data_IF_985834127311
#
_entry.id   IF_985834127311
#
_cell.length_a   1.000
_cell.length_b   1.000
_cell.length_c   1.000
_cell.angle_alpha   90.00
_cell.angle_beta   90.00
_cell.angle_gamma   90.00
#
_symmetry.space_group_name_H-M   'P 1'
#
loop_
_entity.id
_entity.type
_entity.pdbx_description
1 polymer ?
#
# COMPACT_ATOMS: atom_id res chain seq x y z
N UNK A 1 -5.85 -33.96 -105.79
CA UNK A 1 -6.98 -32.12 -105.82
C UNK A 1 -6.32 -31.50 -104.59
N UNK A 2 -5.22 -30.87 -104.43
CA UNK A 2 -5.23 -29.90 -103.69
C UNK A 2 -5.92 -28.63 -103.82
N UNK A 3 -6.07 -27.41 -102.74
CA UNK A 3 -5.82 -26.52 -102.54
C UNK A 3 -6.01 -26.95 -100.42
N UNK A 4 -5.28 -26.26 -99.59
CA UNK A 4 -4.20 -25.21 -98.90
C UNK A 4 -5.35 -24.21 -98.39
N UNK A 5 -5.41 -23.61 -97.17
CA UNK A 5 -5.08 -22.61 -96.68
C UNK A 5 -5.15 -23.04 -95.25
N UNK A 6 -3.71 -22.48 -94.92
CA UNK A 6 -3.36 -21.61 -93.50
C UNK A 6 -4.24 -21.13 -92.41
N UNK A 7 -3.64 -21.56 -91.63
CA UNK A 7 -4.33 -20.45 -90.08
C UNK A 7 -3.18 -20.43 -89.02
N UNK A 8 -2.58 -20.57 -88.84
CA UNK A 8 -1.34 -20.50 -87.54
C UNK A 8 -1.36 -19.96 -86.72
N UNK A 9 -2.40 -19.71 -85.68
CA UNK A 9 -2.76 -18.51 -84.78
C UNK A 9 -2.16 -19.13 -83.42
N UNK A 10 -1.33 -17.97 -82.90
CA UNK A 10 -0.47 -18.36 -81.71
C UNK A 10 -1.21 -18.64 -80.24
N UNK A 11 -0.41 -19.87 -79.71
CA UNK A 11 -0.79 -19.56 -77.95
C UNK A 11 -0.73 -18.54 -76.95
N UNK A 12 -2.05 -18.32 -76.87
CA UNK A 12 -1.99 -18.10 -75.13
C UNK A 12 -2.76 -18.53 -74.33
N UNK A 13 -2.55 -19.83 -73.65
CA UNK A 13 -3.19 -20.64 -72.66
C UNK A 13 -3.78 -19.40 -71.24
N UNK A 14 -4.83 -19.78 -70.76
CA UNK A 14 -5.02 -19.13 -69.82
C UNK A 14 -4.51 -18.83 -68.44
N UNK A 15 -4.46 -17.56 -68.37
CA UNK A 15 -3.61 -17.16 -67.25
C UNK A 15 -4.88 -16.98 -66.08
N UNK A 16 -5.14 -18.21 -65.48
CA UNK A 16 -5.72 -18.43 -64.14
C UNK A 16 -5.36 -17.35 -63.31
N UNK A 17 -5.85 -16.75 -63.25
CA UNK A 17 -5.46 -14.99 -62.56
C UNK A 17 -5.76 -15.87 -60.73
N UNK A 18 -4.58 -16.45 -60.20
CA UNK A 18 -4.61 -16.81 -59.06
C UNK A 18 -5.04 -15.96 -58.02
N UNK A 19 -5.75 -15.38 -57.24
CA UNK A 19 -6.53 -15.06 -56.46
C UNK A 19 -4.98 -15.09 -54.70
N UNK A 20 -3.77 -14.38 -54.93
CA UNK A 20 -3.00 -14.61 -54.42
C UNK A 20 -3.51 -13.80 -52.70
N UNK A 21 -4.26 -14.34 -52.55
CA UNK A 21 -4.83 -13.57 -51.02
C UNK A 21 -3.14 -14.13 -49.66
N UNK A 22 -2.34 -13.01 -49.32
CA UNK A 22 -1.51 -14.24 -48.31
C UNK A 22 -2.42 -14.44 -47.29
N UNK A 23 -2.19 -15.62 -47.04
CA UNK A 23 -2.67 -16.42 -46.33
C UNK A 23 -2.85 -15.47 -44.66
N UNK A 24 -4.68 -15.09 -44.33
CA UNK A 24 -4.70 -14.37 -42.94
C UNK A 24 -4.53 -15.16 -41.53
N UNK A 25 -3.75 -16.17 -41.53
CA UNK A 25 -3.00 -16.87 -40.77
C UNK A 25 -1.59 -17.07 -40.53
N UNK A 26 -0.82 -16.28 -40.31
CA UNK A 26 0.12 -16.32 -39.87
C UNK A 26 0.03 -16.40 -38.07
N UNK A 27 -0.15 -17.54 -37.87
CA UNK A 27 -0.10 -17.95 -36.75
C UNK A 27 1.05 -17.71 -35.76
N UNK A 28 0.24 -16.31 -34.97
CA UNK A 28 0.59 -15.71 -33.72
C UNK A 28 0.92 -16.75 -32.49
N UNK A 29 2.18 -18.06 -33.22
CA UNK A 29 2.60 -18.75 -32.26
C UNK A 29 4.02 -18.43 -32.01
N UNK A 30 4.33 -17.06 -31.81
CA UNK A 30 5.65 -16.52 -30.58
C UNK A 30 5.73 -16.63 -29.66
N UNK A 31 6.01 -18.28 -29.14
CA UNK A 31 6.43 -18.18 -27.62
C UNK A 31 7.00 -16.32 -27.72
N UNK A 32 6.59 -15.30 -26.76
CA UNK A 32 7.15 -14.45 -26.66
C UNK A 32 8.57 -14.71 -25.65
N UNK A 33 9.98 -13.41 -26.24
CA UNK A 33 10.93 -13.94 -25.23
C UNK A 33 10.76 -14.10 -24.07
N UNK A 34 11.86 -15.12 -24.11
CA UNK A 34 12.02 -15.15 -22.47
C UNK A 34 12.10 -14.51 -21.34
N UNK A 35 12.43 -13.41 -21.60
CA UNK A 35 12.43 -12.13 -20.50
C UNK A 35 10.55 -11.76 -20.36
N UNK A 36 9.59 -11.79 -21.18
CA UNK A 36 8.55 -11.78 -21.30
C UNK A 36 7.85 -12.40 -20.24
N UNK A 37 8.23 -13.95 -20.44
CA UNK A 37 7.79 -15.06 -19.73
C UNK A 37 8.08 -14.59 -17.83
N UNK A 38 9.32 -14.11 -17.90
CA UNK A 38 10.03 -13.63 -16.66
C UNK A 38 9.40 -12.64 -16.39
N UNK A 39 8.74 -11.47 -17.09
CA UNK A 39 8.18 -10.66 -16.34
C UNK A 39 7.24 -10.73 -16.28
N UNK A 40 6.25 -11.52 -17.05
CA UNK A 40 4.80 -12.19 -16.31
C UNK A 40 4.89 -13.14 -15.05
N UNK A 41 6.10 -13.47 -14.73
CA UNK A 41 5.90 -14.42 -13.72
C UNK A 41 6.74 -13.25 -12.32
N UNK A 42 7.39 -12.23 -12.78
CA UNK A 42 7.71 -11.02 -11.78
C UNK A 42 6.14 -10.11 -11.36
N UNK A 43 5.53 -10.44 -12.48
CA UNK A 43 4.20 -9.22 -11.86
C UNK A 43 3.28 -10.15 -11.55
N UNK A 44 3.33 -11.07 -11.72
CA UNK A 44 1.78 -12.07 -10.77
C UNK A 44 2.45 -12.60 -9.97
N UNK A 45 3.92 -12.74 -9.39
CA UNK A 45 4.37 -12.25 -8.32
C UNK A 45 3.85 -11.40 -7.13
N UNK A 46 4.61 -10.16 -7.68
CA UNK A 46 4.41 -9.11 -7.09
C UNK A 46 2.81 -8.64 -7.24
N UNK A 47 1.80 -8.93 -7.67
CA UNK A 47 0.52 -8.69 -7.26
C UNK A 47 0.29 -9.95 -6.37
N UNK A 48 0.47 -10.97 -6.35
CA UNK A 48 0.46 -12.11 -5.28
C UNK A 48 0.71 -11.48 -4.42
N UNK A 49 2.13 -10.99 -4.02
CA UNK A 49 2.73 -9.93 -3.03
C UNK A 49 2.00 -9.11 -2.13
N UNK A 50 2.16 -8.50 -3.03
CA UNK A 50 0.82 -7.19 -2.59
C UNK A 50 -0.94 -7.77 -1.91
N UNK A 51 -1.44 -8.42 -2.84
CA UNK A 51 -2.69 -9.25 -2.28
C UNK A 51 -2.09 -9.60 -1.02
N UNK A 52 -1.59 -10.69 -0.97
CA UNK A 52 -1.01 -11.10 0.55
C UNK A 52 -0.78 -10.46 1.56
N UNK A 53 -0.01 -9.28 1.14
CA UNK A 53 0.51 -8.39 2.32
C UNK A 53 -0.76 -7.42 2.67
N UNK A 54 -1.66 -7.25 1.75
CA UNK A 54 -3.19 -6.17 2.07
C UNK A 54 -4.03 -7.35 3.00
N UNK A 55 -3.84 -8.45 2.58
CA UNK A 55 -5.09 -9.56 2.72
C UNK A 55 -4.50 -9.48 4.73
N UNK A 56 -3.26 -9.92 4.70
CA UNK A 56 -2.00 -10.24 5.74
C UNK A 56 -2.74 -9.02 6.83
N UNK A 57 -2.36 -7.79 6.65
CA UNK A 57 -2.43 -6.28 7.15
C UNK A 57 -4.17 -6.04 7.32
N UNK A 58 -5.01 -6.43 6.90
CA UNK A 58 -6.35 -6.15 6.71
C UNK A 58 -6.56 -7.01 8.13
N UNK A 59 -6.31 -8.47 8.25
CA UNK A 59 -7.04 -9.19 9.35
C UNK A 59 -5.98 -9.04 10.54
N UNK A 60 -4.86 -8.68 10.51
CA UNK A 60 -3.77 -8.25 11.53
C UNK A 60 -4.58 -7.02 12.43
N UNK A 61 -4.87 -6.17 11.61
CA UNK A 61 -5.79 -4.76 11.94
C UNK A 61 -7.16 -5.06 12.29
N UNK A 62 -7.86 -6.12 12.06
CA UNK A 62 -9.15 -6.56 12.69
C UNK A 62 -9.29 -7.39 13.96
N UNK A 63 -8.24 -8.02 13.83
CA UNK A 63 -7.92 -9.35 15.29
C UNK A 63 -6.98 -8.90 15.81
N UNK A 64 -6.47 -7.72 16.10
CA UNK A 64 -5.52 -7.12 17.04
C UNK A 64 -6.31 -6.26 18.20
N UNK A 65 -6.89 -6.85 19.03
CA UNK A 65 -7.26 -5.71 19.92
C UNK A 65 -6.32 -4.64 20.61
N UNK A 66 -6.75 -3.26 20.44
CA UNK A 66 -6.33 -2.20 20.97
C UNK A 66 -6.26 -2.46 22.42
N UNK A 67 -5.11 -2.20 23.25
CA UNK A 67 -4.79 -2.39 23.87
C UNK A 67 -5.83 -1.24 25.22
N UNK A 68 -6.06 -1.44 26.25
CA UNK A 68 -6.66 0.05 26.96
C UNK A 68 -5.28 0.16 27.51
N UNK A 69 -5.29 1.81 26.61
CA UNK A 69 -4.39 2.62 26.65
C UNK A 69 -4.01 3.04 28.66
N UNK A 70 -5.05 2.39 29.39
CA UNK A 70 -4.78 2.69 31.10
C UNK A 70 -4.28 1.37 32.09
N UNK A 71 -4.16 0.50 30.97
CA UNK A 71 -3.91 -1.04 32.02
C UNK A 71 -2.49 -0.96 32.22
N UNK A 72 -1.74 -0.24 32.03
CA UNK A 72 -0.37 -0.09 32.45
C UNK A 72 -0.57 1.26 33.43
N UNK A 73 -1.25 1.78 33.80
CA UNK A 73 -1.66 2.71 34.51
C UNK A 73 -1.96 3.16 36.28
N UNK A 74 -1.94 1.49 36.53
CA UNK A 74 -1.97 1.67 37.91
C UNK A 74 -1.68 1.57 38.87
N UNK A 75 -0.07 2.22 38.96
CA UNK A 75 0.38 3.12 39.96
C UNK A 75 0.36 4.44 40.02
N UNK A 76 -0.96 5.01 41.03
CA UNK A 76 -0.83 6.26 41.36
C UNK A 76 -0.03 6.88 42.89
N UNK A 77 -0.08 7.68 42.65
CA UNK A 77 0.38 8.35 44.38
C UNK A 77 -0.17 8.35 45.22
N UNK A 78 0.09 7.71 46.30
CA UNK A 78 -0.62 7.46 47.77
C UNK A 78 -0.36 8.86 48.36
N UNK A 79 -1.28 9.75 48.36
CA UNK A 79 -1.21 10.82 49.43
C UNK A 79 -1.85 10.63 50.61
N UNK A 80 -1.08 11.12 51.94
CA UNK A 80 -1.62 10.60 53.00
C UNK A 80 -2.13 12.16 54.01
N UNK A 81 -3.18 12.39 54.24
CA UNK A 81 -3.13 13.53 54.93
C UNK A 81 -3.65 13.40 56.71
N UNK A 82 -3.64 14.86 57.14
CA UNK A 82 -4.06 14.25 58.73
C UNK A 82 -6.08 14.74 58.78
N UNK A 83 -5.96 14.82 60.05
CA UNK A 83 -7.36 14.00 60.08
C UNK A 83 -8.60 15.57 59.60
N UNK A 84 -8.29 16.62 59.00
CA UNK A 84 -8.84 17.33 58.42
C UNK A 84 -9.33 16.92 56.65
N UNK A 85 -8.54 15.98 56.32
CA UNK A 85 -8.49 15.48 54.91
C UNK A 85 -7.78 16.06 54.07
N UNK A 86 -7.12 17.67 54.32
CA UNK A 86 -6.70 18.42 53.04
C UNK A 86 -5.61 18.82 53.48
N UNK A 87 -4.87 18.20 55.01
CA UNK A 87 -3.22 19.27 54.61
C UNK A 87 -2.76 18.08 54.57
N UNK A 88 -1.30 17.58 53.78
CA UNK A 88 -0.88 16.72 53.32
C UNK A 88 0.69 16.11 54.48
N UNK A 89 0.46 14.96 54.87
CA UNK A 89 1.22 14.46 55.65
C UNK A 89 2.57 14.01 54.74
N UNK A 90 2.45 13.34 53.57
CA UNK A 90 3.09 12.35 52.84
C UNK A 90 2.66 11.87 52.03
N UNK A 91 3.67 10.64 51.05
CA UNK A 91 3.27 10.23 49.79
C UNK A 91 3.42 8.99 49.64
N UNK A 92 3.50 8.02 49.22
CA UNK A 92 4.21 7.04 48.92
C UNK A 92 3.93 6.57 47.24
N UNK A 93 4.82 6.11 46.62
CA UNK A 93 4.57 6.27 45.12
C UNK A 93 6.48 5.67 44.85
N UNK A 94 6.50 4.82 43.82
CA UNK A 94 7.36 4.83 42.79
C UNK A 94 7.61 5.83 41.79
N UNK A 95 7.04 6.43 41.94
CA UNK A 95 6.53 7.77 40.65
C UNK A 95 5.89 8.60 41.07
N UNK A 96 5.53 9.81 41.03
CA UNK A 96 5.39 10.96 41.10
C UNK A 96 4.30 11.56 40.21
N UNK A 97 3.09 10.83 40.62
CA UNK A 97 1.81 10.56 38.69
C UNK A 97 0.40 11.27 39.36
N UNK A 98 -0.37 12.29 39.12
CA UNK A 98 -1.33 12.70 39.40
C UNK A 98 -1.90 12.37 38.07
N UNK A 99 -3.25 11.32 38.19
CA UNK A 99 -4.46 11.43 36.76
C UNK A 99 -5.58 12.74 37.18
N UNK A 100 -5.14 13.59 36.08
CA UNK A 100 -6.04 14.49 35.66
C UNK A 100 -6.89 14.27 34.47
N UNK A 101 -8.39 14.44 34.87
CA UNK A 101 -9.18 14.67 33.24
C UNK A 101 -8.70 15.61 32.27
N UNK A 102 -8.68 15.44 31.00
CA UNK A 102 -8.47 16.31 30.25
C UNK A 102 -9.17 17.48 30.56
N UNK A 103 -10.34 17.89 30.93
CA UNK A 103 -11.04 19.21 30.99
C UNK A 103 -10.32 19.98 31.75
N UNK A 104 -9.31 19.75 32.76
CA UNK A 104 -8.55 19.86 34.18
C UNK A 104 -7.22 20.94 33.25
N UNK A 105 -6.44 20.33 32.06
CA UNK A 105 -5.50 20.74 31.43
C UNK A 105 -6.13 22.18 30.16
N UNK A 106 -5.05 22.75 30.67
CA UNK A 106 -5.45 24.28 29.83
C UNK A 106 -4.95 23.77 28.45
N UNK A 107 -5.91 24.27 27.48
CA UNK A 107 -6.37 23.87 26.22
C UNK A 107 -5.19 24.43 25.41
N UNK A 108 -4.23 25.39 25.78
CA UNK A 108 -2.85 26.02 25.53
C UNK A 108 -1.71 24.51 25.10
N UNK A 109 -1.73 24.24 26.39
CA UNK A 109 -0.90 22.99 26.91
C UNK A 109 -1.62 21.77 26.19
N UNK A 110 -2.87 21.34 25.69
CA UNK A 110 -3.14 20.27 25.05
C UNK A 110 -2.91 20.50 23.57
N UNK A 111 -3.08 21.85 23.07
CA UNK A 111 -2.88 22.08 21.89
C UNK A 111 -1.29 22.13 21.41
N UNK A 112 -0.33 21.81 22.37
CA UNK A 112 1.05 22.65 22.40
C UNK A 112 1.98 20.79 22.03
N UNK A 113 0.91 20.10 23.04
CA UNK A 113 1.57 18.72 23.02
C UNK A 113 1.50 17.84 21.69
N UNK A 114 -0.20 18.52 21.43
CA UNK A 114 -0.67 17.50 19.58
C UNK A 114 -0.14 18.68 18.95
N UNK A 115 0.34 19.45 19.09
CA UNK A 115 1.46 20.16 18.03
C UNK A 115 2.75 19.47 17.45
N UNK A 116 3.60 19.17 18.60
CA UNK A 116 4.42 18.23 19.01
C UNK A 116 4.32 17.09 18.64
N UNK A 117 3.53 15.85 19.07
CA UNK A 117 3.35 14.96 19.10
C UNK A 117 2.60 14.48 17.52
N UNK A 118 1.62 14.98 17.32
CA UNK A 118 0.73 14.62 16.20
C UNK A 118 0.15 15.54 15.78
N UNK A 119 0.60 16.09 14.98
CA UNK A 119 -0.10 17.16 14.48
C UNK A 119 -1.98 16.80 13.52
N UNK A 120 -2.11 15.76 13.35
CA UNK A 120 -3.19 15.55 12.58
C UNK A 120 -3.75 14.72 13.44
N UNK A 121 -3.77 14.47 14.83
CA UNK A 121 -4.25 14.14 16.06
C UNK A 121 -5.93 13.73 16.17
N UNK A 122 -6.70 15.02 15.95
CA UNK A 122 -8.08 15.40 15.37
C UNK A 122 -8.75 14.81 14.18
N UNK A 123 -7.94 14.78 13.40
CA UNK A 123 -8.34 14.16 12.06
C UNK A 123 -8.18 12.71 10.97
N UNK A 124 -6.67 12.21 12.28
CA UNK A 124 -6.58 11.17 11.33
C UNK A 124 -6.89 9.68 12.39
N UNK A 125 -7.21 8.53 11.88
CA UNK A 125 -7.98 7.50 12.37
C UNK A 125 -6.66 6.54 13.59
N UNK A 126 -6.02 7.24 13.89
CA UNK A 126 -4.76 6.63 14.84
C UNK A 126 -3.42 6.44 14.23
N UNK A 127 -3.93 6.65 12.68
CA UNK A 127 -2.26 6.37 11.68
C UNK A 127 -2.22 7.96 11.22
N UNK A 128 -0.81 8.67 10.93
CA UNK A 128 -0.82 9.64 9.76
C UNK A 128 -0.44 8.59 8.42
N UNK A 129 -0.67 8.24 7.77
CA UNK A 129 -0.35 7.92 6.09
C UNK A 129 0.34 8.43 5.64
N UNK A 130 -0.17 10.23 5.70
CA UNK A 130 0.87 11.05 5.13
C UNK A 130 2.16 11.32 5.75
N UNK A 131 2.13 11.64 6.89
CA UNK A 131 3.38 11.52 7.93
C UNK A 131 4.19 9.99 7.83
N UNK A 132 3.56 9.24 7.58
CA UNK A 132 4.47 7.63 7.38
C UNK A 132 5.11 7.71 5.56
N UNK A 133 4.66 8.25 5.02
CA UNK A 133 5.34 8.58 3.35
C UNK A 133 6.31 9.38 2.99
N UNK A 134 5.72 10.61 4.01
CA UNK A 134 6.63 11.39 4.34
C UNK A 134 7.70 11.19 4.60
N UNK A 135 7.90 10.37 5.84
CA UNK A 135 9.27 10.10 6.46
C UNK A 135 9.53 8.91 5.86
N UNK A 136 9.32 8.25 5.12
CA UNK A 136 9.93 6.86 3.98
C UNK A 136 10.42 7.98 2.60
N UNK A 137 9.34 8.95 2.43
CA UNK A 137 10.53 9.70 1.13
C UNK A 137 11.61 9.97 1.29
N UNK A 138 11.61 11.03 3.00
CA UNK A 138 12.78 11.65 3.77
C UNK A 138 13.40 10.68 3.86
N UNK A 139 13.61 9.47 4.51
CA UNK A 139 14.61 8.87 4.42
C UNK A 139 15.08 8.03 3.04
N UNK A 140 14.53 7.85 2.52
CA UNK A 140 15.46 7.40 1.19
C UNK A 140 16.17 8.52 0.57
N UNK A 141 15.91 9.82 0.67
CA UNK A 141 16.35 10.60 0.15
C UNK A 141 17.46 11.22 0.62
N UNK A 142 17.58 11.32 2.27
CA UNK A 142 18.50 11.66 3.32
C UNK A 142 19.68 10.33 3.67
N UNK A 143 19.79 9.15 3.29
CA UNK A 143 20.63 8.64 2.92
C UNK A 143 21.68 8.29 4.13
N UNK A 144 20.45 8.01 5.65
CA UNK A 144 20.83 7.66 6.45
C UNK A 144 20.58 5.82 6.71
N UNK A 145 21.54 5.40 6.78
CA UNK A 145 21.28 3.87 7.40
C UNK A 145 22.34 3.71 8.23
#
# INVERSE_FOLDING_TARGET
MSPERTGRGNRKSSSRTTSDRPGLLRRVTGTGPWWSKVLRWALALGTLGIVGGALTFFLLYRFIEIPDANADFETQTTKVFYSDGKTPIGSFALQDRESVSLDQVPAVMQSAVIAAEDRSFYENKGLDLKGILRAVKENTTSGQV
#
